data_IF_092057247032
#
_entry.id   IF_092057247032
#
_cell.length_a   1.000
_cell.length_b   1.000
_cell.length_c   1.000
_cell.angle_alpha   90.00
_cell.angle_beta   90.00
_cell.angle_gamma   90.00
#
_symmetry.space_group_name_H-M   'P 1'
#
loop_
_entity.id
_entity.type
_entity.pdbx_description
1 polymer ?
#
# COMPACT_ATOMS: atom_id res chain seq x y z
N UNK A 1 35.92 0.41 -16.22
CA UNK A 1 34.22 0.41 -16.68
C UNK A 1 34.25 0.38 -17.91
N UNK A 2 33.67 -1.47 -18.18
CA UNK A 2 33.62 -1.68 -19.75
C UNK A 2 32.05 -2.21 -20.03
N UNK A 3 31.16 -1.72 -20.72
CA UNK A 3 29.53 -1.93 -20.88
C UNK A 3 29.69 -2.91 -21.80
N UNK A 4 29.46 -4.52 -21.45
CA UNK A 4 29.05 -4.97 -22.60
C UNK A 4 27.75 -5.45 -23.05
N UNK A 5 27.05 -4.77 -23.86
CA UNK A 5 25.27 -4.97 -24.58
C UNK A 5 25.58 -6.00 -25.09
N UNK A 6 24.82 -7.19 -24.33
CA UNK A 6 25.23 -8.71 -25.40
C UNK A 6 23.27 -8.50 -25.47
N UNK A 7 22.81 -9.31 -26.21
CA UNK A 7 21.62 -9.49 -27.45
C UNK A 7 20.50 -10.40 -26.33
N UNK A 8 21.08 -10.41 -25.18
CA UNK A 8 20.19 -10.81 -24.47
C UNK A 8 19.89 -10.37 -22.76
N UNK A 9 18.37 -9.98 -22.34
CA UNK A 9 18.40 -9.25 -21.22
C UNK A 9 18.53 -9.96 -20.07
N UNK A 10 20.25 -10.53 -19.73
CA UNK A 10 20.89 -11.16 -18.19
C UNK A 10 21.96 -10.02 -18.06
N UNK A 11 22.14 -9.87 -17.10
CA UNK A 11 23.08 -9.64 -16.55
C UNK A 11 23.69 -10.81 -15.21
N UNK A 12 25.07 -10.74 -15.37
CA UNK A 12 25.95 -11.56 -14.46
C UNK A 12 26.04 -10.42 -13.14
N UNK A 13 25.82 -10.95 -11.82
CA UNK A 13 26.28 -11.20 -10.51
C UNK A 13 27.01 -11.86 -10.10
N UNK A 14 28.28 -11.64 -10.30
CA UNK A 14 28.77 -12.83 -9.19
C UNK A 14 28.72 -13.97 -10.29
N UNK A 15 28.17 -15.19 -9.30
CA UNK A 15 27.74 -16.68 -10.05
C UNK A 15 26.10 -17.20 -10.57
N UNK A 16 25.66 -15.15 -10.27
CA UNK A 16 24.35 -15.26 -10.64
C UNK A 16 23.69 -14.56 -11.98
N UNK A 17 22.67 -15.45 -12.83
CA UNK A 17 21.81 -14.62 -13.76
C UNK A 17 21.21 -13.88 -13.29
N UNK A 18 20.78 -12.72 -13.60
CA UNK A 18 19.90 -11.84 -13.38
C UNK A 18 19.03 -11.53 -14.84
N UNK A 19 17.72 -11.79 -14.95
CA UNK A 19 16.97 -10.69 -15.85
C UNK A 19 16.08 -9.92 -15.08
N UNK A 20 16.45 -8.82 -15.97
CA UNK A 20 15.50 -7.28 -15.60
C UNK A 20 14.61 -8.05 -16.90
N UNK A 21 12.87 -7.69 -16.45
CA UNK A 21 11.77 -8.14 -16.41
C UNK A 21 10.82 -6.86 -16.21
N UNK A 22 10.57 -6.11 -17.53
CA UNK A 22 9.83 -4.88 -17.12
C UNK A 22 8.51 -5.18 -17.35
N UNK A 23 7.78 -5.25 -16.26
CA UNK A 23 6.47 -5.63 -15.82
C UNK A 23 5.12 -4.53 -16.59
N UNK A 24 5.72 -3.78 -16.38
CA UNK A 24 4.77 -2.31 -16.68
C UNK A 24 4.86 -1.52 -17.36
N UNK A 25 4.14 -1.75 -19.07
CA UNK A 25 4.63 -0.67 -20.19
C UNK A 25 3.48 -0.23 -20.83
N UNK A 26 4.00 0.92 -21.47
CA UNK A 26 2.69 1.91 -22.08
C UNK A 26 1.98 2.25 -20.89
N UNK A 27 2.34 2.77 -19.87
CA UNK A 27 1.80 3.34 -19.11
C UNK A 27 0.49 4.60 -19.38
N UNK A 28 -0.60 4.79 -19.08
CA UNK A 28 -1.64 5.62 -19.34
C UNK A 28 -2.08 6.11 -18.08
N UNK A 29 -1.70 6.35 -17.25
CA UNK A 29 -2.26 6.62 -15.68
C UNK A 29 -2.76 8.08 -15.56
N UNK A 30 -3.66 7.73 -14.45
CA UNK A 30 -4.22 9.84 -14.33
C UNK A 30 -3.55 10.10 -13.07
N UNK A 31 -2.51 10.26 -13.21
CA UNK A 31 -1.63 10.74 -12.17
C UNK A 31 -1.07 11.83 -11.96
N UNK A 32 -1.14 12.78 -10.67
CA UNK A 32 -1.18 13.91 -10.90
C UNK A 32 0.03 14.64 -9.99
N UNK A 33 0.78 15.75 -10.16
CA UNK A 33 2.16 16.66 -9.13
C UNK A 33 1.54 16.45 -7.52
N UNK A 34 -0.09 16.47 -7.30
CA UNK A 34 -0.23 17.15 -6.22
C UNK A 34 -1.66 15.93 -5.65
N UNK A 35 -1.90 15.28 -4.76
CA UNK A 35 -2.70 14.84 -3.92
C UNK A 35 -3.04 13.50 -5.01
N UNK A 36 -1.75 12.73 -5.36
CA UNK A 36 -2.06 11.62 -5.69
C UNK A 36 -1.37 10.45 -4.90
N UNK A 37 -1.89 9.28 -4.71
CA UNK A 37 -1.11 8.05 -4.05
C UNK A 37 -1.53 6.84 -5.19
N UNK A 38 -0.40 5.71 -5.24
CA UNK A 38 -0.53 4.70 -6.23
C UNK A 38 0.54 3.62 -5.96
N UNK A 39 0.21 2.29 -5.86
CA UNK A 39 0.01 1.23 -5.57
C UNK A 39 -0.10 -0.05 -7.03
N UNK A 40 1.28 -0.51 -7.03
CA UNK A 40 1.56 -1.81 -8.11
C UNK A 40 1.32 -2.79 -7.71
N UNK A 41 0.59 -3.92 -8.02
CA UNK A 41 0.30 -5.06 -7.39
C UNK A 41 1.79 -6.17 -8.23
N UNK A 42 1.68 -7.31 -7.00
CA UNK A 42 2.86 -7.95 -7.26
C UNK A 42 2.49 -8.36 -8.60
N UNK A 43 3.62 -9.16 -9.49
CA UNK A 43 3.72 -9.54 -10.80
C UNK A 43 3.11 -9.27 -11.87
N UNK A 44 3.11 -7.56 -11.91
CA UNK A 44 2.24 -7.41 -13.34
C UNK A 44 0.82 -7.32 -13.08
N UNK A 45 0.72 -7.73 -11.76
CA UNK A 45 -0.84 -7.39 -12.17
C UNK A 45 -1.88 -5.39 -11.68
N UNK A 46 -2.59 -5.46 -11.87
CA UNK A 46 -3.41 -4.37 -11.29
C UNK A 46 -2.82 -3.21 -10.78
N UNK A 47 -3.34 -2.26 -11.18
CA UNK A 47 -2.59 -0.85 -10.75
C UNK A 47 -3.87 -0.37 -9.56
N UNK A 48 -3.39 0.40 -8.71
CA UNK A 48 -4.72 1.19 -8.00
C UNK A 48 -3.97 2.40 -7.70
N UNK A 49 -4.56 3.67 -8.11
CA UNK A 49 -4.58 4.97 -8.17
C UNK A 49 -5.41 6.27 -6.87
N UNK A 50 -5.15 6.58 -6.27
CA UNK A 50 -5.94 7.34 -5.21
C UNK A 50 -5.76 8.84 -5.97
N UNK A 51 -6.72 9.71 -6.06
CA UNK A 51 -6.80 10.91 -6.30
C UNK A 51 -7.46 11.52 -5.18
N UNK A 52 -7.27 12.50 -4.80
CA UNK A 52 -7.39 13.65 -3.87
C UNK A 52 -8.29 14.51 -4.63
N UNK A 53 -9.66 14.03 -3.82
CA UNK A 53 -10.48 15.18 -3.93
C UNK A 53 -10.81 16.54 -3.76
N UNK A 54 -10.50 17.66 -3.90
CA UNK A 54 -10.66 18.82 -3.15
C UNK A 54 -12.25 19.02 -2.94
N UNK A 55 -12.65 19.35 -1.33
CA UNK A 55 -13.72 19.50 -1.17
C UNK A 55 -13.95 20.98 -1.68
N UNK A 56 -14.75 21.39 -2.16
CA UNK A 56 -15.09 22.40 -2.72
C UNK A 56 -15.54 23.57 -1.91
N UNK A 57 -15.80 22.72 -0.40
CA UNK A 57 -16.25 23.88 0.37
C UNK A 57 -15.40 24.64 1.52
N UNK A 58 -15.64 26.21 0.52
CA UNK A 58 -15.23 26.94 1.88
C UNK A 58 -16.21 26.94 3.18
N UNK A 59 -15.72 25.87 4.12
CA UNK A 59 -16.32 26.67 5.49
C UNK A 59 -15.05 26.01 6.22
N UNK A 60 -14.77 26.73 7.20
CA UNK A 60 -13.65 26.45 8.70
C UNK A 60 -13.79 25.12 9.27
N UNK A 61 -13.87 24.18 9.03
CA UNK A 61 -13.70 22.72 9.99
C UNK A 61 -12.80 21.54 8.78
N UNK A 62 -11.96 21.37 8.87
CA UNK A 62 -10.92 20.70 8.60
C UNK A 62 -11.74 19.07 8.07
N UNK A 63 -12.27 19.12 6.65
CA UNK A 63 -12.99 17.79 6.68
C UNK A 63 -11.89 17.15 6.23
N UNK A 64 -11.84 15.84 6.26
CA UNK A 64 -11.12 14.90 6.13
C UNK A 64 -10.90 14.83 4.59
N UNK A 65 -10.06 14.19 4.07
CA UNK A 65 -9.62 14.52 2.48
C UNK A 65 -10.48 12.99 1.87
N UNK A 66 -11.06 13.57 1.09
CA UNK A 66 -11.93 12.36 0.70
C UNK A 66 -11.05 11.94 -1.27
N UNK A 67 -10.90 11.07 -1.05
CA UNK A 67 -10.27 10.17 -2.12
C UNK A 67 -10.84 9.25 -2.62
N UNK A 68 -10.88 9.26 -4.16
CA UNK A 68 -11.18 8.87 -5.76
C UNK A 68 -10.08 7.57 -5.98
N UNK A 69 -10.12 6.47 -5.35
CA UNK A 69 -8.83 5.50 -5.89
C UNK A 69 -9.55 4.61 -7.01
N UNK A 70 -8.92 4.35 -7.70
CA UNK A 70 -9.33 4.11 -9.15
C UNK A 70 -8.17 2.63 -9.38
N UNK A 71 -8.54 1.75 -9.84
CA UNK A 71 -8.23 0.49 -9.80
C UNK A 71 -8.09 0.24 -11.69
N UNK A 72 -6.71 -0.63 -12.18
CA UNK A 72 -6.96 0.21 -13.86
C UNK A 72 -5.89 -1.44 -14.13
N UNK A 73 -6.22 -2.11 -15.47
CA UNK A 73 -5.38 -2.52 -15.49
C UNK A 73 -3.64 -2.29 -15.57
N UNK A 74 -2.77 -2.96 -16.28
CA UNK A 74 -0.99 -3.23 -15.98
C UNK A 74 -0.19 -1.82 -16.83
N UNK A 75 -1.07 -1.74 -17.91
CA UNK A 75 -0.65 -0.50 -18.83
C UNK A 75 -1.83 0.63 -18.42
N UNK A 76 -2.84 0.67 -17.39
CA UNK A 76 -3.68 2.28 -16.75
C UNK A 76 -4.87 2.13 -18.12
N UNK A 77 -5.07 1.76 -19.17
CA UNK A 77 -5.88 1.60 -20.76
C UNK A 77 -7.24 1.47 -19.69
N UNK A 78 -7.85 0.23 -19.04
CA UNK A 78 -9.00 -0.08 -18.86
C UNK A 78 -8.86 -0.05 -17.37
N UNK A 79 -10.15 0.41 -17.01
CA UNK A 79 -10.81 0.66 -15.53
C UNK A 79 -11.26 -0.41 -14.86
N UNK A 80 -11.15 -1.14 -13.42
CA UNK A 80 -11.35 -2.51 -13.03
C UNK A 80 -12.86 -1.52 -12.53
N UNK A 81 -12.18 -0.78 -11.74
CA UNK A 81 -13.10 -0.44 -10.12
C UNK A 81 -12.56 0.98 -9.64
N UNK A 82 -13.73 1.16 -9.06
CA UNK A 82 -13.71 2.84 -8.28
C UNK A 82 -14.00 3.02 -6.75
N UNK A 83 -13.42 3.40 -5.76
CA UNK A 83 -13.72 3.59 -4.74
C UNK A 83 -13.62 4.66 -4.43
N UNK A 84 -14.64 5.10 -3.22
CA UNK A 84 -14.23 6.29 -2.60
C UNK A 84 -13.74 6.15 -1.01
N UNK A 85 -12.84 6.28 -0.74
CA UNK A 85 -12.48 6.15 0.81
C UNK A 85 -11.71 7.86 1.29
N UNK A 86 -11.56 7.94 2.35
CA UNK A 86 -11.18 8.97 3.01
C UNK A 86 -9.98 8.78 3.71
N UNK A 87 -9.50 9.80 4.14
CA UNK A 87 -7.76 10.10 4.73
C UNK A 87 -6.87 9.08 4.69
N UNK A 88 -6.78 8.68 3.53
CA UNK A 88 -5.64 7.33 3.10
C UNK A 88 -4.56 8.00 3.19
N UNK A 89 -3.94 7.25 4.11
CA UNK A 89 -2.25 7.29 4.50
C UNK A 89 -1.95 6.12 3.15
N UNK A 90 -2.16 5.21 3.19
CA UNK A 90 -1.05 3.65 2.35
C UNK A 90 -2.35 2.94 1.79
N UNK A 91 -1.84 2.89 0.36
CA UNK A 91 -2.19 1.63 -0.57
C UNK A 91 -1.34 0.46 -0.71
N UNK A 92 -1.22 -0.45 -0.39
CA UNK A 92 -0.98 -1.76 -0.87
C UNK A 92 -1.87 -2.53 -1.53
N UNK A 93 -0.86 -3.98 -2.27
CA UNK A 93 -1.03 -4.83 -2.95
C UNK A 93 -1.19 -6.12 -1.97
N UNK A 94 -1.84 -6.81 -1.42
CA UNK A 94 -0.99 -8.04 -1.45
C UNK A 94 -0.94 -8.66 -2.05
N UNK A 95 -0.37 -10.37 -1.53
CA UNK A 95 0.39 -11.06 -2.49
C UNK A 95 -0.87 -11.75 -3.25
N UNK A 96 -2.14 -11.86 -2.84
CA UNK A 96 -3.03 -12.73 -3.68
C UNK A 96 -4.46 -11.50 -4.47
N UNK A 97 -2.91 -10.19 -4.68
CA UNK A 97 -3.75 -9.40 -5.37
C UNK A 97 -5.11 -8.56 -4.70
N UNK A 98 -5.24 -8.67 -3.30
CA UNK A 98 -6.35 -7.95 -2.83
C UNK A 98 -5.88 -6.33 -2.56
N UNK A 99 -6.52 -5.27 -2.89
CA UNK A 99 -6.25 -3.74 -2.46
C UNK A 99 -6.31 -3.48 -1.27
N UNK A 100 -5.42 -2.83 -0.44
CA UNK A 100 -5.45 -2.97 0.90
C UNK A 100 -5.40 -1.17 0.55
N UNK A 101 -6.49 -0.56 1.29
CA UNK A 101 -6.28 0.65 1.61
C UNK A 101 -6.19 1.04 3.07
N UNK A 102 -5.69 1.86 3.90
CA UNK A 102 -4.88 1.93 5.36
C UNK A 102 -5.49 3.75 5.61
N UNK A 103 -6.24 4.16 6.01
CA UNK A 103 -6.69 5.57 6.79
C UNK A 103 -5.79 6.29 7.84
N UNK A 104 -5.83 7.16 8.16
CA UNK A 104 -5.23 7.97 9.07
C UNK A 104 -5.36 7.17 10.76
N UNK A 105 -6.68 6.78 10.93
CA UNK A 105 -7.12 6.14 12.03
C UNK A 105 -6.60 4.50 12.20
N UNK A 106 -6.05 4.30 11.01
CA UNK A 106 -5.19 2.72 11.25
C UNK A 106 -6.29 2.30 10.81
N UNK A 107 -7.52 2.51 10.37
CA UNK A 107 -8.69 1.35 9.72
C UNK A 107 -8.05 1.18 8.04
N UNK A 108 -8.20 -0.60 7.98
CA UNK A 108 -7.78 -0.98 6.59
C UNK A 108 -9.26 -1.42 6.25
N UNK A 109 -8.92 -1.45 5.06
CA UNK A 109 -10.08 -1.30 4.10
C UNK A 109 -9.62 -2.50 2.82
N UNK A 110 -10.03 -3.69 3.15
CA UNK A 110 -9.72 -4.53 1.88
C UNK A 110 -10.92 -4.85 0.98
N UNK A 111 -10.15 -4.79 -0.44
CA UNK A 111 -10.96 -5.16 -1.56
C UNK A 111 -10.47 -5.65 -2.70
N UNK A 112 -11.00 -6.78 -3.72
CA UNK A 112 -10.67 -7.32 -4.46
C UNK A 112 -9.99 -6.65 -5.97
N UNK A 113 -8.89 -6.98 -6.29
CA UNK A 113 -8.70 -6.38 -7.31
C UNK A 113 -9.79 -6.01 -8.79
N UNK A 114 -11.05 -5.95 -8.67
CA UNK A 114 -11.91 -5.43 -9.42
C UNK A 114 -12.80 -4.06 -8.56
N UNK A 115 -12.02 -4.28 -6.95
CA UNK A 115 -12.79 -3.12 -6.74
C UNK A 115 -13.92 -3.70 -5.41
N UNK A 116 -14.51 -4.85 -5.35
CA UNK A 116 -15.61 -5.23 -4.80
C UNK A 116 -14.88 -5.13 -2.85
N UNK A 117 -15.33 -4.67 -2.08
CA UNK A 117 -15.22 -4.51 -0.81
C UNK A 117 -15.16 -6.36 -0.46
N UNK A 118 -14.26 -6.26 0.31
CA UNK A 118 -14.26 -8.09 1.28
C UNK A 118 -14.14 -7.70 2.30
N UNK A 119 -13.43 -6.74 3.15
CA UNK A 119 -13.27 -6.53 4.70
C UNK A 119 -12.88 -5.23 5.35
N UNK A 120 -13.41 -4.93 6.29
CA UNK A 120 -12.57 -3.94 7.03
C UNK A 120 -12.61 -4.58 8.54
N UNK A 121 -11.37 -3.96 9.14
CA UNK A 121 -10.76 -3.95 10.12
C UNK A 121 -9.90 -3.31 10.99
N UNK A 122 -9.79 -2.49 12.11
CA UNK A 122 -9.08 -1.67 12.64
C UNK A 122 -7.39 -2.48 13.28
N UNK A 123 -6.39 -1.40 13.32
CA UNK A 123 -5.25 -2.07 13.87
C UNK A 123 -4.79 -1.83 15.36
N UNK A 124 -5.83 -1.43 16.13
CA UNK A 124 -6.25 -1.90 17.48
C UNK A 124 -6.65 -0.54 17.83
N UNK A 125 -7.16 -0.22 19.45
CA UNK A 125 -8.22 0.98 19.69
C UNK A 125 -7.20 2.15 20.05
N UNK A 126 -5.74 2.20 20.49
CA UNK A 126 -4.89 2.80 20.43
C UNK A 126 -4.59 3.84 19.49
N UNK A 127 -4.57 2.91 18.25
CA UNK A 127 -4.27 3.34 16.48
C UNK A 127 -5.04 3.96 16.09
N UNK A 128 -6.49 3.89 16.25
CA UNK A 128 -7.28 4.60 16.21
C UNK A 128 -7.65 6.20 16.51
N UNK A 129 -7.27 6.00 18.26
CA UNK A 129 -6.84 7.02 19.02
C UNK A 129 -5.95 8.42 18.55
N UNK A 130 -4.74 7.79 18.49
CA UNK A 130 -3.79 8.22 18.16
C UNK A 130 -3.13 8.78 16.77
N UNK A 131 -4.11 7.74 15.93
CA UNK A 131 -3.24 7.70 14.18
C UNK A 131 -2.26 7.24 13.95
N UNK A 132 -2.13 7.25 13.15
CA UNK A 132 -0.94 6.54 12.16
C UNK A 132 -0.25 7.32 11.30
N UNK A 133 1.29 6.97 12.03
CA UNK A 133 2.69 7.78 11.03
C UNK A 133 3.10 6.79 9.78
N UNK A 134 2.69 5.32 10.04
CA UNK A 134 3.42 4.63 8.75
C UNK A 134 2.92 3.38 8.75
N UNK A 135 2.85 2.83 7.94
CA UNK A 135 2.23 1.21 7.50
C UNK A 135 3.07 0.68 6.58
N UNK A 136 3.66 -0.61 6.70
CA UNK A 136 4.21 -1.20 5.83
C UNK A 136 3.40 -2.47 5.87
N UNK A 137 3.65 -3.40 4.05
CA UNK A 137 2.54 -4.21 4.18
C UNK A 137 3.81 -5.31 3.66
N UNK A 138 4.42 -6.91 4.35
CA UNK A 138 4.97 -7.51 4.05
C UNK A 138 4.42 -8.47 3.57
N UNK A 139 5.34 -9.41 2.74
CA UNK A 139 4.19 -10.91 2.12
C UNK A 139 5.03 -12.08 2.39
N UNK A 140 5.18 -12.90 3.03
CA UNK A 140 5.87 -14.26 2.69
C UNK A 140 5.24 -15.72 1.95
N UNK A 141 5.88 -17.09 2.23
CA UNK A 141 5.47 -18.35 1.52
C UNK A 141 3.91 -17.82 1.32
N UNK A 142 2.93 -17.65 2.49
CA UNK A 142 1.97 -18.15 3.03
C UNK A 142 0.76 -17.04 2.71
N UNK A 143 1.15 -15.82 3.84
CA UNK A 143 -0.02 -14.81 3.12
C UNK A 143 0.62 -13.48 3.14
N UNK A 144 -0.29 -12.29 3.26
CA UNK A 144 0.42 -10.81 3.44
C UNK A 144 0.15 -10.53 4.92
N UNK A 145 1.15 -9.93 5.55
CA UNK A 145 0.94 -9.39 6.73
C UNK A 145 1.25 -7.66 6.65
N UNK A 146 0.53 -7.06 7.88
CA UNK A 146 0.99 -5.82 7.89
C UNK A 146 1.06 -4.96 9.04
N UNK A 147 1.92 -4.03 9.14
CA UNK A 147 3.05 -3.38 10.17
C UNK A 147 2.05 -1.85 10.36
N UNK A 148 1.92 -1.09 11.60
CA UNK A 148 1.56 0.17 11.75
C UNK A 148 2.10 0.71 12.88
N UNK A 149 2.59 1.54 12.39
CA UNK A 149 3.40 2.29 13.40
C UNK A 149 2.50 3.88 14.10
N UNK A 150 2.05 4.08 15.07
CA UNK A 150 1.31 5.18 15.79
C UNK A 150 1.84 6.25 15.93
N UNK A 151 1.30 7.13 16.05
CA UNK A 151 1.83 8.98 16.84
C UNK A 151 2.44 8.56 18.36
N UNK A 152 2.45 7.74 18.72
CA UNK A 152 3.15 7.04 20.07
C UNK A 152 4.05 6.31 19.78
N UNK A 153 4.78 6.30 18.79
CA UNK A 153 5.89 5.39 18.53
C UNK A 153 5.19 3.60 18.58
N UNK A 154 4.39 3.18 18.77
CA UNK A 154 4.01 1.72 19.41
C UNK A 154 3.58 1.14 17.89
N UNK A 155 4.45 -0.34 17.71
CA UNK A 155 4.22 -0.87 16.39
C UNK A 155 3.20 -1.76 16.74
N UNK A 156 2.12 -1.76 16.21
CA UNK A 156 0.97 -2.83 15.98
C UNK A 156 1.13 -4.13 14.59
N UNK A 157 1.12 -5.04 14.46
CA UNK A 157 0.78 -5.98 13.39
C UNK A 157 -0.39 -7.38 13.16
N UNK A 158 -0.56 -7.25 12.30
CA UNK A 158 -1.16 -8.53 12.06
C UNK A 158 -0.07 -9.54 10.81
N UNK A 159 -0.18 -10.90 11.10
CA UNK A 159 0.76 -11.69 10.14
C UNK A 159 -0.25 -11.95 9.38
N UNK A 160 -1.32 -12.15 9.02
CA UNK A 160 -2.08 -12.10 7.64
C UNK A 160 -3.32 -11.46 7.79
N UNK A 161 -3.47 -10.38 6.64
CA UNK A 161 -4.85 -9.81 6.29
C UNK A 161 -6.15 -10.61 6.42
N UNK A 162 -6.11 -12.08 6.36
CA UNK A 162 -6.92 -12.77 6.45
C UNK A 162 -7.38 -13.33 7.85
N UNK A 163 -6.21 -13.92 8.45
CA UNK A 163 -6.21 -14.28 10.13
C UNK A 163 -5.74 -13.10 10.74
N UNK A 164 -6.75 -11.98 11.26
CA UNK A 164 -6.31 -10.85 12.01
C UNK A 164 -5.81 -11.08 13.05
N UNK A 165 -4.93 -11.93 13.77
CA UNK A 165 -4.34 -12.18 15.10
C UNK A 165 -3.11 -10.68 15.41
N UNK A 166 -3.85 -9.85 15.41
CA UNK A 166 -3.10 -8.45 16.33
C UNK A 166 -2.18 -8.54 17.27
N UNK A 167 -0.94 -8.31 17.33
CA UNK A 167 -0.32 -7.88 18.30
C UNK A 167 0.63 -6.57 18.17
N UNK A 168 1.50 -6.01 19.66
CA UNK A 168 1.91 -5.24 19.50
C UNK A 168 3.86 -5.31 19.74
N UNK A 169 4.47 -4.80 19.26
CA UNK A 169 6.09 -4.79 19.54
C UNK A 169 5.90 -4.15 20.86
N UNK A 170 6.44 -5.56 21.64
CA UNK A 170 6.82 -4.67 23.02
C UNK A 170 8.04 -3.93 23.00
N UNK A 171 7.85 -2.81 23.63
CA UNK A 171 9.48 -2.40 23.64
C UNK A 171 9.89 -3.31 24.79
N UNK A 172 10.99 -3.90 24.00
CA UNK A 172 11.90 -4.56 24.42
C UNK A 172 13.21 -3.54 25.45
N UNK A 173 13.44 -3.43 26.41
CA UNK A 173 14.03 -2.25 27.49
C UNK A 173 15.21 -1.84 26.54
N UNK A 174 15.54 -0.78 25.57
CA UNK A 174 16.25 -0.26 25.89
C UNK A 174 17.30 -0.04 26.96
N UNK A 175 17.72 -1.13 27.45
CA UNK A 175 18.92 -0.87 28.62
C UNK A 175 20.05 -0.43 27.76
N UNK A 176 19.80 0.74 27.83
CA UNK A 176 20.97 1.93 27.36
C UNK A 176 22.32 1.38 28.59
N UNK A 177 23.54 0.84 28.19
CA UNK A 177 23.99 0.39 29.37
C UNK A 177 24.96 1.83 29.23
N UNK A 178 24.90 2.73 30.15
CA UNK A 178 25.63 3.57 30.83
C UNK A 178 26.87 3.42 30.99
#
# INVERSE_FOLDING_TARGET
>A
MTSLRTNNDWTILGDLFIRNVQLYQGLSLPIRESGCLFASCPYGGPIAIALAMQDGGQTGKSAATIWKVIICSSNGKHQFGCIQASAIVNMFWSKCQKLIIINCDARVLLYSSLGKKLHIFDMGKETQELGMIEAKCFSYAKDTGLAVLNSAHHIYAINSINNRALWRVHDSERQLVS
#
